data_IF_244987447879
#
_entry.id   IF_244987447879
#
_cell.length_a   1.000
_cell.length_b   1.000
_cell.length_c   1.000
_cell.angle_alpha   90.00
_cell.angle_beta   90.00
_cell.angle_gamma   90.00
#
_symmetry.space_group_name_H-M   'P 1'
#
loop_
_entity.id
_entity.type
_entity.pdbx_description
1 polymer ?
#
# COMPACT_ATOMS: atom_id res chain seq x y z
N UNK A 1 7.52 -8.23 -14.33
CA UNK A 1 6.50 -7.34 -13.61
C UNK A 1 5.41 -8.56 -13.27
N UNK A 2 4.98 -8.90 -12.42
CA UNK A 2 4.10 -9.37 -11.95
C UNK A 2 2.33 -9.04 -12.54
N UNK A 3 1.86 -9.57 -13.05
CA UNK A 3 0.56 -8.45 -13.56
C UNK A 3 -0.46 -8.97 -11.46
N UNK A 4 0.03 -9.97 -10.95
CA UNK A 4 -0.51 -10.01 -9.90
C UNK A 4 0.04 -9.20 -8.47
N UNK A 5 1.62 -8.67 -8.92
CA UNK A 5 2.12 -8.15 -7.89
C UNK A 5 1.81 -6.56 -8.11
N UNK A 6 1.50 -6.01 -9.73
CA UNK A 6 0.83 -4.68 -9.79
C UNK A 6 -0.41 -4.85 -9.05
N UNK A 7 -1.35 -6.05 -9.58
CA UNK A 7 -2.68 -5.88 -8.55
C UNK A 7 -3.10 -5.96 -7.04
N UNK A 8 -1.95 -6.82 -6.45
CA UNK A 8 -1.69 -5.98 -4.73
C UNK A 8 -0.99 -4.90 -4.21
N UNK A 9 -0.13 -4.17 -5.18
CA UNK A 9 0.06 -2.88 -5.38
C UNK A 9 -0.83 -1.23 -5.06
N UNK A 10 -1.73 -1.58 -6.27
CA UNK A 10 -2.93 -0.71 -6.43
C UNK A 10 -3.98 -1.27 -5.51
N UNK A 11 -4.22 -2.65 -5.08
CA UNK A 11 -5.56 -2.90 -4.23
C UNK A 11 -4.62 -2.42 -2.51
N UNK A 12 -3.37 -2.57 -2.49
CA UNK A 12 -3.21 -2.53 -1.21
C UNK A 12 -3.16 -0.74 -0.78
N UNK A 13 -2.56 0.26 -1.98
CA UNK A 13 -2.63 1.78 -2.32
C UNK A 13 -3.75 2.00 -1.78
N UNK A 14 -5.00 1.61 -2.53
CA UNK A 14 -6.33 2.39 -2.41
C UNK A 14 -7.01 1.84 -1.59
N UNK A 15 -6.54 0.76 -0.28
CA UNK A 15 -7.07 0.29 1.21
C UNK A 15 -6.36 1.28 1.72
N UNK A 16 -4.86 1.57 1.32
CA UNK A 16 -4.72 2.68 2.59
C UNK A 16 -4.95 3.59 2.66
N UNK A 17 -5.17 4.34 1.09
CA UNK A 17 -5.37 5.69 1.15
C UNK A 17 -7.52 5.87 1.31
N UNK A 18 -8.13 4.77 1.64
CA UNK A 18 -9.13 4.87 2.11
C UNK A 18 -9.07 4.88 3.62
N UNK A 19 -8.49 4.24 4.57
CA UNK A 19 -7.96 4.40 5.92
C UNK A 19 -7.34 4.87 6.43
N UNK A 20 -6.34 6.01 5.65
CA UNK A 20 -5.38 6.88 6.32
C UNK A 20 -5.97 8.08 7.32
N UNK A 21 -7.09 7.98 7.31
CA UNK A 21 -7.52 9.59 8.10
C UNK A 21 -8.71 8.81 8.92
N UNK A 22 -8.54 7.52 9.18
CA UNK A 22 -9.89 7.16 10.16
C UNK A 22 -9.40 6.86 11.53
N UNK A 23 -9.58 7.48 12.34
CA UNK A 23 -8.76 7.81 13.70
C UNK A 23 -9.45 6.18 14.58
N UNK A 24 -10.43 5.18 14.26
CA UNK A 24 -10.68 4.27 15.12
C UNK A 24 -9.27 3.61 14.49
N UNK A 25 -9.38 2.24 15.53
CA UNK A 25 -8.62 1.47 15.73
C UNK A 25 -7.94 0.20 14.13
N UNK A 26 -9.66 0.34 14.03
CA UNK A 26 -9.99 -0.88 12.72
C UNK A 26 -9.50 -0.03 11.18
N UNK A 27 -9.72 1.53 11.23
CA UNK A 27 -9.43 1.95 10.12
C UNK A 27 -7.70 2.43 10.29
N UNK A 28 -7.50 2.05 11.06
CA UNK A 28 -5.79 2.14 11.34
C UNK A 28 -5.19 0.54 11.01
N UNK A 29 -5.77 -0.57 11.71
CA UNK A 29 -5.56 -1.51 10.94
C UNK A 29 -5.53 -2.15 9.73
N UNK A 30 -7.03 -1.28 9.03
CA UNK A 30 -7.13 -1.47 7.55
C UNK A 30 -6.29 -0.35 6.68
N UNK A 31 -5.50 0.45 7.33
CA UNK A 31 -4.46 1.20 6.48
C UNK A 31 -3.17 0.56 6.52
N UNK A 32 -2.86 -0.14 8.01
CA UNK A 32 -1.75 -0.90 7.41
C UNK A 32 -1.61 -2.22 6.76
N UNK A 33 -3.02 -3.02 6.76
CA UNK A 33 -3.50 -4.10 5.83
C UNK A 33 -2.73 -3.52 4.26
N UNK A 34 -3.53 -2.30 3.78
CA UNK A 34 -2.85 -1.37 2.48
C UNK A 34 -1.73 -1.49 2.26
N UNK A 35 -0.52 -0.96 3.59
CA UNK A 35 0.49 -0.86 3.17
C UNK A 35 1.56 -2.11 3.01
N UNK A 36 0.98 -3.02 3.82
CA UNK A 36 1.41 -4.46 4.08
C UNK A 36 1.00 -5.37 2.32
N UNK A 37 0.07 -5.27 1.99
CA UNK A 37 -0.10 -5.63 0.59
C UNK A 37 0.02 -4.81 -0.64
N UNK A 38 0.49 -3.44 -0.73
CA UNK A 38 1.46 -2.65 -1.25
C UNK A 38 2.68 -3.36 -1.44
N UNK A 39 3.34 -3.68 -0.84
CA UNK A 39 4.51 -3.96 -0.23
C UNK A 39 4.78 -5.39 -0.66
N UNK A 40 4.06 -6.20 -0.57
CA UNK A 40 3.76 -7.75 -0.74
C UNK A 40 4.13 -7.62 -2.36
N UNK A 41 2.80 -6.68 -3.51
CA UNK A 41 3.17 -6.47 -4.37
C UNK A 41 4.30 -5.80 -5.23
N UNK A 42 5.17 -5.08 -4.67
CA UNK A 42 6.51 -4.55 -5.09
C UNK A 42 7.69 -5.76 -4.49
N UNK A 43 7.22 -6.74 -3.59
CA UNK A 43 8.58 -7.48 -3.35
C UNK A 43 8.06 -8.53 -4.27
N UNK A 44 7.03 -9.05 -5.05
CA UNK A 44 6.95 -9.71 -5.70
C UNK A 44 7.24 -9.19 -7.32
N UNK A 45 7.09 -8.21 -7.65
CA UNK A 45 7.70 -7.33 -8.96
C UNK A 45 9.16 -7.23 -8.69
N UNK A 46 9.68 -7.65 -7.36
CA UNK A 46 11.58 -8.05 -7.89
C UNK A 46 11.69 -5.99 -6.79
N UNK A 47 11.14 -5.19 -6.78
CA UNK A 47 11.21 -3.95 -5.83
C UNK A 47 11.26 -4.09 -4.27
N UNK A 48 12.12 -2.71 -4.07
CA UNK A 48 11.90 -2.77 -2.57
C UNK A 48 10.46 -1.97 -2.20
N UNK A 49 10.24 -2.72 -1.18
CA UNK A 49 9.07 -1.98 -0.09
C UNK A 49 9.34 -0.49 0.01
N UNK A 50 8.03 0.05 -0.25
CA UNK A 50 8.06 1.50 0.19
C UNK A 50 7.50 1.55 1.75
N UNK A 51 8.33 2.22 2.36
CA UNK A 51 7.76 2.88 4.04
C UNK A 51 7.26 4.21 3.70
N UNK A 52 7.34 5.20 2.58
CA UNK A 52 6.20 6.07 2.78
C UNK A 52 4.84 5.58 2.96
N UNK A 53 4.14 7.09 3.08
CA UNK A 53 2.57 6.89 3.22
C UNK A 53 2.38 7.38 1.85
N UNK A 54 1.06 6.51 0.97
CA UNK A 54 0.23 7.09 -0.20
C UNK A 54 0.03 8.55 -0.36
N UNK A 55 0.59 9.00 -1.28
CA UNK A 55 0.46 10.29 -1.49
C UNK A 55 1.18 11.31 -1.01
N UNK A 56 2.19 10.79 -0.31
CA UNK A 56 3.40 11.74 -0.17
C UNK A 56 5.18 11.37 -0.77
N UNK A 57 4.77 10.13 -1.62
CA UNK A 57 5.77 10.05 -2.85
C UNK A 57 6.06 11.05 -3.69
N UNK A 58 6.61 12.07 -3.46
CA UNK A 58 6.92 13.09 -4.75
C UNK A 58 7.20 12.31 -5.75
N UNK A 59 6.63 12.67 -6.55
CA UNK A 59 7.11 12.34 -8.24
C UNK A 59 8.28 12.15 -8.74
N UNK A 60 9.35 11.78 -8.74
CA UNK A 60 10.23 11.98 -9.50
C UNK A 60 10.80 11.12 -10.88
#
# INVERSE_FOLDING_TARGET
MSIEGKAKEAAGYIKEEMNEHGKSPEAQKKAQEGRDLRNEGRVEDGKAPKTSKPGTDKSE
#
